data_IF_591849386614
#
_entry.id   IF_591849386614
#
_cell.length_a   1.000
_cell.length_b   1.000
_cell.length_c   1.000
_cell.angle_alpha   90.00
_cell.angle_beta   90.00
_cell.angle_gamma   90.00
#
_symmetry.space_group_name_H-M   'P 1'
#
loop_
_entity.id
_entity.type
_entity.pdbx_description
1 polymer ?
#
# COMPACT_ATOMS: atom_id res chain seq x y z
N UNK A 1 -9.07 -14.86 -49.30
CA UNK A 1 -8.01 -13.56 -49.47
C UNK A 1 -8.70 -12.55 -48.41
N UNK A 2 -8.88 -12.85 -47.07
CA UNK A 2 -8.43 -11.79 -46.21
C UNK A 2 -7.95 -10.59 -46.26
N UNK A 3 -8.88 -9.67 -45.42
CA UNK A 3 -9.05 -8.36 -44.66
C UNK A 3 -8.92 -8.91 -43.43
N UNK A 4 -8.22 -8.87 -42.57
CA UNK A 4 -7.82 -8.89 -41.20
C UNK A 4 -7.38 -7.72 -40.49
N UNK A 5 -8.95 -7.11 -39.24
CA UNK A 5 -8.61 -6.57 -38.52
C UNK A 5 -7.23 -5.65 -38.01
N UNK A 6 -7.40 -4.71 -37.52
CA UNK A 6 -6.55 -3.30 -37.93
C UNK A 6 -7.71 -2.27 -36.34
N UNK A 7 -7.27 -2.56 -35.35
CA UNK A 7 -7.38 -1.95 -33.57
C UNK A 7 -7.73 -1.89 -32.67
N UNK A 8 -7.27 -3.41 -32.44
CA UNK A 8 -7.24 -3.83 -30.80
C UNK A 8 -5.41 -3.63 -31.04
N UNK A 9 -5.29 -2.53 -30.20
CA UNK A 9 -4.25 -2.37 -29.59
C UNK A 9 -5.10 -2.51 -28.22
N UNK A 10 -4.85 -3.77 -27.48
CA UNK A 10 -5.25 -4.00 -26.15
C UNK A 10 -3.48 -3.76 -25.43
N UNK A 11 -3.22 -2.64 -24.87
CA UNK A 11 -1.96 -2.51 -23.87
C UNK A 11 -2.07 -3.34 -22.86
N UNK A 12 -1.17 -4.37 -23.40
CA UNK A 12 -0.82 -5.32 -21.97
C UNK A 12 0.29 -4.54 -21.38
N UNK A 13 0.48 -3.30 -21.27
CA UNK A 13 1.64 -2.41 -20.42
C UNK A 13 0.09 -1.35 -18.97
N UNK A 14 -1.00 -2.31 -18.60
CA UNK A 14 -1.99 -1.25 -18.15
C UNK A 14 -2.35 -1.25 -17.09
N UNK A 15 -1.47 -1.92 -15.98
CA UNK A 15 -1.99 -1.73 -14.85
C UNK A 15 -0.58 -1.45 -14.21
N UNK A 16 -0.78 0.24 -14.00
CA UNK A 16 0.29 0.55 -12.95
C UNK A 16 0.41 1.03 -11.28
N UNK A 17 -0.38 -0.05 -11.05
CA UNK A 17 -0.47 -0.59 -10.10
C UNK A 17 0.87 -0.85 -9.44
N UNK A 18 1.54 0.25 -8.46
CA UNK A 18 2.63 -0.70 -7.79
C UNK A 18 2.77 -1.63 -6.08
N UNK A 19 3.42 -2.67 -5.97
CA UNK A 19 3.08 -3.47 -5.09
C UNK A 19 4.49 -3.30 -4.45
N UNK A 20 4.37 -3.27 -3.70
CA UNK A 20 6.12 -2.85 -2.33
C UNK A 20 5.78 -4.37 -1.73
N UNK A 21 6.69 -5.01 -1.44
CA UNK A 21 7.34 -6.46 -0.54
C UNK A 21 8.74 -6.62 -0.25
N UNK A 22 9.12 -6.78 1.09
CA UNK A 22 10.67 -6.91 1.75
C UNK A 22 10.91 -8.68 1.82
N UNK A 23 12.09 -8.61 1.50
CA UNK A 23 12.61 -9.83 1.79
C UNK A 23 14.24 -9.61 1.88
N UNK A 24 15.00 -10.42 2.12
CA UNK A 24 16.45 -10.22 2.49
C UNK A 24 17.10 -10.26 0.49
N UNK A 25 16.12 -10.80 0.19
CA UNK A 25 16.66 -11.17 -1.51
C UNK A 25 15.35 -10.59 -2.44
N UNK A 26 15.38 -10.75 -3.77
CA UNK A 26 13.98 -10.51 -4.37
C UNK A 26 13.55 -11.29 -4.90
N UNK A 27 13.86 -12.84 -4.77
CA UNK A 27 13.04 -14.05 -4.92
C UNK A 27 11.97 -14.46 -3.36
N UNK A 28 12.95 -13.83 -2.44
CA UNK A 28 12.27 -14.04 -0.82
C UNK A 28 10.45 -13.26 -0.96
N UNK A 29 11.01 -11.78 -1.36
CA UNK A 29 10.59 -10.31 -1.33
C UNK A 29 8.67 -11.34 -2.36
N UNK A 30 8.96 -11.83 -3.76
CA UNK A 30 7.97 -11.96 -4.24
C UNK A 30 7.53 -13.29 -3.98
N UNK A 31 7.86 -13.98 -3.31
CA UNK A 31 7.12 -14.72 -2.56
C UNK A 31 6.40 -14.39 -0.85
N UNK A 32 6.65 -13.29 -0.58
CA UNK A 32 5.67 -12.92 0.78
C UNK A 32 4.14 -12.26 0.22
N UNK A 33 3.24 -12.72 0.93
CA UNK A 33 1.98 -11.77 0.80
C UNK A 33 2.21 -10.82 0.56
N UNK A 34 2.52 -9.53 1.04
CA UNK A 34 2.02 -8.12 0.81
C UNK A 34 2.46 -8.16 -0.87
N UNK A 35 3.69 -8.83 -1.85
CA UNK A 35 3.74 -9.09 -3.10
C UNK A 35 2.62 -9.60 -3.95
N UNK A 36 0.93 -9.87 -3.02
CA UNK A 36 0.17 -9.96 -3.72
C UNK A 36 -1.15 -9.03 -2.86
N UNK A 37 -0.78 -7.77 -2.45
CA UNK A 37 -1.66 -6.90 -2.02
C UNK A 37 -1.41 -5.35 -3.04
N UNK A 38 -2.96 -5.59 -3.51
CA UNK A 38 -3.04 -4.27 -4.44
C UNK A 38 -4.00 -3.50 -4.09
N UNK A 39 -4.21 -2.19 -4.70
CA UNK A 39 -5.41 -1.47 -4.26
C UNK A 39 -5.83 -0.98 -5.74
N UNK A 40 -7.68 -1.27 -5.19
CA UNK A 40 -8.32 -1.13 -6.60
C UNK A 40 -7.99 -0.08 -7.50
N UNK A 41 -7.75 1.14 -7.30
CA UNK A 41 -7.36 2.23 -7.84
C UNK A 41 -6.01 2.18 -8.16
N UNK A 42 -5.02 2.91 -9.26
CA UNK A 42 -3.96 3.02 -9.30
C UNK A 42 -3.30 4.03 -8.12
N UNK A 43 -1.83 3.63 -8.20
CA UNK A 43 -1.56 4.09 -6.99
C UNK A 43 0.14 3.90 -7.40
N UNK A 44 0.98 4.53 -6.41
CA UNK A 44 2.18 4.45 -6.02
C UNK A 44 2.57 4.58 -4.65
N UNK A 45 3.91 4.06 -4.51
CA UNK A 45 4.07 4.26 -3.22
C UNK A 45 5.85 5.49 -3.06
N UNK A 46 5.74 6.64 -2.05
CA UNK A 46 7.10 7.01 -2.19
C UNK A 46 8.30 6.40 -2.14
N UNK A 47 9.56 6.94 -2.57
CA UNK A 47 10.80 5.85 -2.44
C UNK A 47 11.28 5.95 -0.81
N UNK A 48 10.76 7.08 0.05
CA UNK A 48 10.59 7.18 1.43
C UNK A 48 10.55 6.35 2.07
N UNK A 49 11.32 5.35 2.96
CA UNK A 49 10.62 4.11 3.97
C UNK A 49 11.45 4.28 5.44
N UNK A 50 10.45 4.60 6.25
CA UNK A 50 11.07 5.20 7.64
C UNK A 50 10.68 3.20 8.55
N UNK A 51 12.07 3.23 8.90
CA UNK A 51 12.01 1.57 9.39
C UNK A 51 11.79 1.64 11.25
N UNK A 52 11.01 0.61 11.80
CA UNK A 52 10.76 0.19 13.37
C UNK A 52 11.54 -0.97 13.37
N UNK A 53 12.70 -0.80 14.24
CA UNK A 53 13.71 -2.11 15.11
C UNK A 53 13.45 -2.03 15.99
N UNK A 54 14.05 -3.16 16.96
CA UNK A 54 13.69 -3.27 17.84
C UNK A 54 15.31 -3.77 18.28
N UNK A 55 16.57 -2.78 18.75
CA UNK A 55 17.73 -2.77 18.63
C UNK A 55 18.04 -3.12 17.19
N UNK A 56 18.89 -3.99 16.47
CA UNK A 56 19.62 -4.60 15.25
C UNK A 56 18.19 -5.08 14.18
N UNK A 57 17.28 -5.31 14.79
CA UNK A 57 16.12 -6.33 14.33
C UNK A 57 14.80 -5.32 13.77
N UNK A 58 15.06 -4.90 12.39
CA UNK A 58 13.60 -4.66 12.08
C UNK A 58 12.60 -5.22 11.85
N UNK A 59 11.62 -4.94 12.47
CA UNK A 59 10.24 -5.44 12.26
C UNK A 59 8.99 -4.74 11.65
N UNK A 60 8.63 -3.57 11.39
CA UNK A 60 8.19 -3.04 10.47
C UNK A 60 8.62 -2.14 9.79
N UNK A 61 8.15 -1.89 8.82
CA UNK A 61 8.16 -0.98 7.64
C UNK A 61 6.83 0.72 8.02
N UNK A 62 7.27 2.02 7.36
CA UNK A 62 5.66 2.76 7.65
C UNK A 62 6.59 3.38 5.92
N UNK A 63 5.80 3.02 5.32
CA UNK A 63 5.58 3.78 3.72
C UNK A 63 4.22 4.75 3.18
N UNK A 64 4.94 6.00 2.69
CA UNK A 64 3.75 6.54 2.26
C UNK A 64 3.31 6.07 0.85
N UNK A 65 2.11 6.23 0.57
CA UNK A 65 0.99 5.69 -0.61
C UNK A 65 0.48 6.97 -1.45
N UNK A 66 0.33 6.84 -2.45
CA UNK A 66 -0.66 7.45 -3.12
C UNK A 66 -1.33 6.73 -3.61
N UNK A 67 -3.18 7.25 -3.49
CA UNK A 67 -3.97 6.55 -3.99
C UNK A 67 -5.01 7.50 -5.17
N UNK A 68 -5.19 7.11 -6.47
CA UNK A 68 -5.98 7.92 -7.79
C UNK A 68 -7.38 7.61 -6.79
N UNK A 69 -7.96 9.20 -6.61
CA UNK A 69 -9.19 8.94 -6.61
C UNK A 69 -10.24 9.67 -7.60
N UNK A 70 -10.48 8.27 -9.03
CA UNK A 70 -11.48 8.60 -10.08
C UNK A 70 -12.53 9.06 -9.62
N UNK A 71 -13.27 8.77 -8.98
CA UNK A 71 -14.29 9.57 -8.32
C UNK A 71 -14.19 11.12 -8.47
N UNK A 72 -13.63 11.88 -8.04
CA UNK A 72 -13.32 13.03 -7.41
C UNK A 72 -12.10 13.86 -8.56
N UNK A 73 -12.31 14.21 -9.74
CA UNK A 73 -11.18 14.73 -10.39
C UNK A 73 -11.13 16.32 -10.75
N UNK A 74 -10.00 16.63 -10.62
CA UNK A 74 -9.28 18.48 -10.87
C UNK A 74 -10.44 18.73 -11.86
N UNK A 75 -9.74 20.17 -12.25
CA UNK A 75 -10.53 21.14 -13.24
C UNK A 75 -10.15 20.40 -14.83
N UNK A 76 -8.95 19.83 -14.72
CA UNK A 76 -8.50 19.54 -15.93
C UNK A 76 -8.72 17.48 -16.09
N UNK A 77 -9.95 16.97 -15.31
CA UNK A 77 -10.10 15.77 -15.80
C UNK A 77 -9.04 15.04 -14.65
N UNK A 78 -8.05 15.02 -14.37
CA UNK A 78 -7.51 14.28 -13.81
C UNK A 78 -7.47 14.06 -11.78
N UNK A 79 -7.75 12.47 -12.10
CA UNK A 79 -7.88 12.16 -10.49
C UNK A 79 -7.13 13.09 -9.28
N UNK A 80 -7.69 13.42 -8.03
CA UNK A 80 -7.27 13.86 -7.05
C UNK A 80 -6.73 12.20 -6.64
N UNK A 81 -5.09 13.09 -5.48
CA UNK A 81 -4.09 11.77 -5.43
C UNK A 81 -4.80 12.22 -3.68
N UNK A 82 -5.08 10.87 -3.46
CA UNK A 82 -5.14 11.00 -1.65
C UNK A 82 -3.86 10.26 -1.32
N UNK A 83 -3.58 10.11 0.23
CA UNK A 83 -2.15 9.83 0.66
C UNK A 83 -2.59 9.31 2.03
N UNK A 84 -1.74 8.26 2.05
CA UNK A 84 -2.11 7.23 3.62
C UNK A 84 -0.57 7.09 3.78
N UNK A 85 -0.61 6.27 5.02
CA UNK A 85 0.59 5.62 5.57
C UNK A 85 0.06 4.17 5.72
N UNK A 86 1.37 3.21 5.18
CA UNK A 86 1.16 1.91 5.02
C UNK A 86 1.84 1.45 6.36
N UNK A 87 1.85 0.49 7.17
CA UNK A 87 2.49 -0.13 7.76
C UNK A 87 2.52 -1.57 7.41
N UNK A 88 3.49 -1.82 7.32
CA UNK A 88 4.02 -3.40 6.44
C UNK A 88 5.18 -3.85 7.66
N UNK A 89 4.21 -5.37 8.19
CA UNK A 89 5.60 -6.24 9.16
C UNK A 89 6.55 -6.89 8.67
N UNK A 90 7.59 -7.17 9.22
CA UNK A 90 8.64 -7.78 8.45
C UNK A 90 8.71 -8.93 9.44
N UNK A 91 9.95 -9.65 8.64
CA UNK A 91 10.19 -10.83 9.70
C UNK A 91 10.52 -10.63 11.24
N UNK A 92 10.22 -11.88 11.84
CA UNK A 92 10.16 -13.32 12.13
C UNK A 92 8.68 -13.67 11.48
N UNK A 93 8.29 -14.38 10.44
CA UNK A 93 6.89 -14.60 9.82
C UNK A 93 6.91 -13.85 8.40
N UNK A 94 5.72 -13.84 7.74
CA UNK A 94 5.61 -13.27 6.22
C UNK A 94 5.30 -11.65 6.32
N UNK A 95 5.96 -11.09 5.33
CA UNK A 95 5.48 -9.76 4.81
C UNK A 95 4.15 -9.38 4.71
N UNK A 96 3.12 -8.89 5.47
CA UNK A 96 2.06 -8.34 4.95
C UNK A 96 2.07 -6.70 5.54
N UNK A 97 0.55 -6.08 5.33
CA UNK A 97 0.37 -4.79 5.64
C UNK A 97 -0.29 -4.98 7.15
N UNK A 98 -0.15 -3.98 8.09
CA UNK A 98 -0.90 -4.35 9.39
C UNK A 98 -1.56 -3.42 9.36
N UNK A 99 -1.55 -1.76 8.95
CA UNK A 99 -2.55 -0.92 9.06
C UNK A 99 -2.38 0.01 8.38
N UNK A 100 -3.27 0.61 7.68
CA UNK A 100 -3.51 1.93 7.26
C UNK A 100 -3.58 3.53 7.91
N UNK A 101 -3.14 4.40 7.58
CA UNK A 101 -3.84 5.17 8.22
C UNK A 101 -3.31 6.64 7.45
N UNK A 102 -5.07 6.98 6.78
CA UNK A 102 -4.89 8.34 6.27
C UNK A 102 -4.47 9.65 6.63
N UNK A 103 -3.55 9.89 5.50
CA UNK A 103 -2.46 11.21 5.94
C UNK A 103 -2.95 12.71 5.96
N UNK A 104 -4.24 12.73 5.25
CA UNK A 104 -5.17 14.16 4.87
C UNK A 104 -5.65 13.95 5.86
N UNK A 105 -6.80 13.35 6.57
CA UNK A 105 -7.72 12.84 7.82
C UNK A 105 -6.96 13.37 9.24
N UNK A 106 -5.72 13.17 9.31
CA UNK A 106 -4.96 12.92 10.89
C UNK A 106 -3.60 13.80 10.46
N UNK A 107 -3.57 15.03 11.26
CA UNK A 107 -2.52 16.12 10.84
C UNK A 107 -1.19 14.69 11.59
N UNK A 108 -1.79 13.87 12.84
CA UNK A 108 -0.57 13.51 13.07
C UNK A 108 -0.33 11.59 12.87
N UNK A 109 -0.62 11.65 11.07
CA UNK A 109 -0.37 10.67 10.66
C UNK A 109 0.93 9.68 10.85
N UNK A 110 1.84 10.35 10.83
CA UNK A 110 3.31 9.56 11.12
C UNK A 110 3.28 8.94 12.59
N UNK A 111 2.89 9.66 13.36
CA UNK A 111 2.78 9.28 14.80
C UNK A 111 1.87 8.24 15.04
N UNK A 112 0.66 8.44 14.36
CA UNK A 112 -0.55 7.09 14.34
C UNK A 112 0.24 5.69 13.91
N UNK A 113 1.04 6.10 12.84
CA UNK A 113 1.30 5.11 12.11
C UNK A 113 2.87 4.37 12.72
N UNK A 114 3.57 5.43 13.68
CA UNK A 114 4.73 4.43 14.17
C UNK A 114 4.12 4.00 15.38
N UNK A 115 3.00 4.23 16.20
CA UNK A 115 2.36 3.95 17.02
C UNK A 115 1.82 2.43 16.81
N UNK A 116 0.96 2.45 15.15
CA UNK A 116 0.43 0.99 14.82
C UNK A 116 1.56 -0.03 14.81
N UNK A 117 2.42 0.52 14.58
CA UNK A 117 3.88 -0.71 13.81
C UNK A 117 4.44 -1.27 15.05
N UNK A 118 4.64 -0.19 16.14
CA UNK A 118 4.86 -0.53 17.68
C UNK A 118 4.42 -1.49 18.35
N UNK A 119 2.96 -1.21 18.51
CA UNK A 119 2.24 -1.84 19.16
C UNK A 119 1.71 -3.27 18.13
N UNK A 120 1.58 -3.51 16.63
CA UNK A 120 0.79 -4.35 16.46
C UNK A 120 1.51 -5.53 15.04
N UNK A 121 2.15 -5.02 14.41
CA UNK A 121 3.33 -5.39 13.81
C UNK A 121 4.17 -6.75 13.70
N UNK A 122 4.32 -6.95 15.55
CA UNK A 122 4.92 -8.08 16.37
C UNK A 122 3.94 -9.52 16.02
N UNK A 123 2.98 -9.02 16.72
CA UNK A 123 1.64 -10.20 16.97
C UNK A 123 0.84 -9.69 15.83
N UNK A 124 0.91 -9.07 14.93
CA UNK A 124 -0.27 -9.32 13.80
C UNK A 124 0.53 -10.83 12.84
N UNK A 125 -0.71 -11.65 12.83
CA UNK A 125 -0.66 -12.73 11.94
C UNK A 125 -1.60 -12.63 10.41
N UNK A 126 -0.36 -12.76 9.65
CA UNK A 126 -0.78 -12.35 7.72
C UNK A 126 -1.77 -13.38 7.38
N UNK A 127 -2.81 -12.58 6.62
CA UNK A 127 -3.54 -13.92 6.21
C UNK A 127 -4.58 -14.43 7.35
N UNK A 128 -4.88 -13.88 8.33
CA UNK A 128 -5.54 -14.20 9.51
C UNK A 128 -6.23 -12.86 10.10
N UNK A 129 -5.48 -11.80 10.25
CA UNK A 129 -5.98 -10.49 10.80
C UNK A 129 -6.12 -9.81 9.61
N UNK A 130 -6.85 -8.86 10.19
CA UNK A 130 -7.44 -7.74 8.81
C UNK A 130 -6.77 -6.37 9.08
N UNK A 131 -6.08 -6.13 8.54
CA UNK A 131 -5.70 -4.85 7.98
C UNK A 131 -6.42 -3.63 9.49
N UNK A 132 -5.87 -2.87 10.06
CA UNK A 132 -6.44 -2.18 10.61
C UNK A 132 -6.35 -1.07 10.42
N UNK A 133 -7.51 -0.04 10.54
CA UNK A 133 -7.56 1.84 10.28
C UNK A 133 -7.32 2.06 11.33
N UNK A 134 -6.46 3.01 11.41
CA UNK A 134 -5.72 3.71 12.86
C UNK A 134 -6.05 5.58 12.41
N UNK A 135 -6.51 6.17 13.71
CA UNK A 135 -7.26 7.36 13.42
C UNK A 135 -8.11 7.50 12.72
N UNK A 136 -8.36 9.10 12.40
CA UNK A 136 -9.93 9.17 11.81
C UNK A 136 -9.70 8.43 10.17
N UNK A 137 -10.94 7.74 10.05
CA UNK A 137 -10.78 7.41 8.39
C UNK A 137 -10.79 8.61 7.56
N UNK A 138 -10.35 8.32 6.42
CA UNK A 138 -10.33 9.75 5.38
C UNK A 138 -10.76 8.98 3.83
N UNK A 139 -10.82 9.68 2.92
CA UNK A 139 -10.66 9.08 1.59
C UNK A 139 -9.77 8.43 0.92
N UNK A 140 -8.14 8.14 1.43
CA UNK A 140 -7.98 7.45 1.24
C UNK A 140 -7.80 5.76 1.32
N UNK A 141 -7.85 5.86 2.86
CA UNK A 141 -8.28 4.52 2.96
C UNK A 141 -9.99 3.80 2.93
N UNK A 142 -10.72 4.95 2.57
CA UNK A 142 -12.18 4.10 2.13
C UNK A 142 -11.71 3.64 0.06
N UNK A 143 -10.76 4.38 -0.44
CA UNK A 143 -10.49 3.71 -1.64
C UNK A 143 -9.51 2.73 -1.77
N UNK A 144 -8.66 2.58 -0.81
CA UNK A 144 -7.24 1.53 -0.55
C UNK A 144 -8.09 0.27 0.08
N UNK A 145 -9.45 0.18 1.09
CA UNK A 145 -10.31 -0.64 1.07
C UNK A 145 -11.78 -1.01 0.56
N UNK A 146 -11.76 -0.28 -0.49
CA UNK A 146 -13.02 -0.83 -1.80
C UNK A 146 -12.68 -1.98 -2.12
N UNK A 147 -13.69 -2.96 -2.09
CA UNK A 147 -13.66 -4.16 -3.14
C UNK A 147 -14.46 -4.05 -3.95
#
# INVERSE_FOLDING_TARGET
MSGQDWSRRADAEDDLREIVSIGRTRKQAAKEPAANVWFAPFNSSETTVEWRAAGAKPFAIIQRWHIADSGDPDKQGRPRTMSMLVVTRLPPGPVCHVAYVDAIANPTANELARKAADDFARGFTCGKDQVKVIGAPGRAVELATAR
#
